data_IF_870206447822
#
_entry.id   IF_870206447822
#
_cell.length_a   1.000
_cell.length_b   1.000
_cell.length_c   1.000
_cell.angle_alpha   90.00
_cell.angle_beta   90.00
_cell.angle_gamma   90.00
#
_symmetry.space_group_name_H-M   'P 1'
#
loop_
_entity.id
_entity.type
_entity.pdbx_description
1 polymer ?
#
# COMPACT_ATOMS: atom_id res chain seq x y z
N UNK A 1 20.95 -26.40 68.03
CA UNK A 1 21.24 -25.45 68.73
C UNK A 1 22.61 -24.92 67.88
N UNK A 2 22.43 -24.10 66.95
CA UNK A 2 23.11 -22.84 67.21
C UNK A 2 24.84 -22.85 66.64
N UNK A 3 25.18 -22.02 65.70
CA UNK A 3 24.79 -20.82 64.76
C UNK A 3 25.83 -21.19 63.88
N UNK A 4 25.75 -20.83 61.99
CA UNK A 4 25.89 -19.77 61.72
C UNK A 4 27.05 -18.74 61.91
N UNK A 5 27.87 -18.83 60.32
CA UNK A 5 28.64 -17.46 59.91
C UNK A 5 29.81 -17.93 59.21
N UNK A 6 29.52 -17.50 57.46
CA UNK A 6 29.86 -16.47 56.77
C UNK A 6 31.10 -16.34 56.70
N UNK A 7 31.37 -16.47 55.45
CA UNK A 7 31.26 -15.42 54.44
C UNK A 7 32.91 -14.12 54.67
N UNK A 8 33.55 -13.97 53.60
CA UNK A 8 32.99 -13.73 52.55
C UNK A 8 35.04 -13.65 51.46
N UNK A 9 34.93 -14.03 50.31
CA UNK A 9 35.90 -13.49 49.22
C UNK A 9 35.68 -12.64 48.41
N UNK A 10 36.61 -11.85 47.94
CA UNK A 10 36.62 -10.64 46.92
C UNK A 10 36.14 -11.34 45.55
N UNK A 11 34.98 -10.48 45.04
CA UNK A 11 35.50 -10.68 43.42
C UNK A 11 34.83 -9.45 42.77
N UNK A 12 35.68 -8.99 42.33
CA UNK A 12 35.07 -8.56 40.62
C UNK A 12 33.88 -7.27 40.87
N UNK A 13 33.47 -6.00 40.58
CA UNK A 13 32.99 -5.19 39.68
C UNK A 13 32.69 -5.12 38.55
N UNK A 14 31.87 -6.39 38.35
CA UNK A 14 31.15 -6.64 36.74
C UNK A 14 30.11 -5.45 36.53
N UNK A 15 30.87 -4.62 36.06
CA UNK A 15 30.09 -3.63 34.87
C UNK A 15 29.16 -4.21 33.61
N UNK A 16 28.46 -4.62 33.76
CA UNK A 16 27.58 -5.50 33.21
C UNK A 16 26.77 -4.28 32.18
N UNK A 17 26.99 -4.40 31.29
CA UNK A 17 26.58 -3.16 30.22
C UNK A 17 25.18 -4.29 30.00
N UNK A 18 23.88 -4.14 30.72
CA UNK A 18 23.08 -4.64 29.96
C UNK A 18 22.47 -3.48 29.00
N UNK A 19 23.19 -3.63 27.99
CA UNK A 19 22.65 -3.36 26.69
C UNK A 19 21.72 -4.25 26.31
N UNK A 20 21.11 -4.93 26.65
CA UNK A 20 20.38 -5.96 26.46
C UNK A 20 18.97 -5.63 25.79
N UNK A 21 18.47 -5.50 25.02
CA UNK A 21 17.32 -5.18 24.29
C UNK A 21 16.29 -4.84 24.83
N UNK A 22 16.06 -3.32 24.98
CA UNK A 22 14.61 -2.84 25.27
C UNK A 22 13.91 -3.08 23.87
N UNK A 23 13.39 -4.51 23.95
CA UNK A 23 12.27 -4.87 22.83
C UNK A 23 11.45 -3.21 22.74
N UNK A 24 11.51 -2.72 21.81
CA UNK A 24 10.33 -1.94 21.35
C UNK A 24 8.83 -2.44 22.05
N UNK A 25 8.21 -2.26 22.75
CA UNK A 25 7.16 -2.96 22.90
C UNK A 25 6.38 -1.72 22.15
N UNK A 26 5.69 -2.38 20.99
CA UNK A 26 5.12 -1.70 20.24
C UNK A 26 3.60 -1.48 21.03
N UNK A 27 3.73 0.15 21.55
CA UNK A 27 2.47 0.27 22.00
C UNK A 27 1.12 -0.08 21.46
N UNK A 28 0.12 -0.79 21.90
CA UNK A 28 -0.85 -1.28 21.79
C UNK A 28 -2.01 -0.05 21.31
N UNK A 29 -2.39 -0.14 20.18
CA UNK A 29 -3.32 0.76 19.84
C UNK A 29 -4.76 0.77 20.28
N UNK A 30 -4.87 1.12 21.33
CA UNK A 30 -6.33 1.51 22.27
C UNK A 30 -7.05 2.02 21.24
N UNK A 31 -7.87 1.40 20.94
CA UNK A 31 -9.15 1.71 20.05
C UNK A 31 -10.47 2.12 20.44
N UNK A 32 -10.58 1.92 21.68
CA UNK A 32 -12.00 1.83 22.80
C UNK A 32 -11.34 3.37 23.88
N UNK A 33 -12.68 4.11 23.72
CA UNK A 33 -12.76 5.12 24.93
C UNK A 33 -14.28 4.95 25.81
N UNK A 34 -14.38 4.85 26.74
CA UNK A 34 -15.69 4.67 27.19
C UNK A 34 -16.60 3.63 26.35
N UNK A 35 -15.70 2.36 26.16
CA UNK A 35 -16.75 1.09 25.41
C UNK A 35 -16.91 1.67 23.73
N UNK A 36 -16.46 2.45 23.32
CA UNK A 36 -16.68 2.68 21.79
C UNK A 36 -15.75 2.76 21.40
N UNK A 37 -15.94 2.23 20.06
CA UNK A 37 -14.60 2.66 18.90
C UNK A 37 -14.44 4.18 18.48
N UNK A 38 -13.13 4.80 18.95
CA UNK A 38 -12.95 6.14 18.69
C UNK A 38 -11.82 6.74 17.29
N UNK A 39 -11.21 5.72 17.33
CA UNK A 39 -9.77 5.62 16.35
C UNK A 39 -10.11 5.73 14.90
N UNK A 40 -9.37 6.57 14.20
CA UNK A 40 -9.48 6.11 12.72
C UNK A 40 -8.14 5.83 11.96
N UNK A 41 -8.01 5.34 11.04
CA UNK A 41 -6.69 4.15 10.83
C UNK A 41 -6.65 4.97 9.16
N UNK A 42 -5.58 5.46 8.59
CA UNK A 42 -5.62 5.44 7.08
C UNK A 42 -4.78 4.44 6.68
N UNK A 43 -4.41 3.95 5.84
CA UNK A 43 -4.42 3.11 4.70
C UNK A 43 -3.60 4.07 3.39
N UNK A 44 -2.36 4.25 2.79
CA UNK A 44 -1.96 4.59 1.70
C UNK A 44 -1.66 3.90 1.04
N UNK A 45 -1.59 3.27 -0.24
CA UNK A 45 -1.75 2.49 -1.35
C UNK A 45 -0.40 2.85 -1.49
N UNK A 46 1.02 1.65 -1.77
CA UNK A 46 2.29 1.48 -2.28
C UNK A 46 2.94 2.35 -0.84
N UNK A 47 2.44 2.82 0.32
CA UNK A 47 2.95 3.68 1.17
C UNK A 47 3.13 2.11 2.31
N UNK A 48 4.34 1.63 3.26
CA UNK A 48 4.46 1.36 3.96
C UNK A 48 4.33 1.92 5.39
N UNK A 49 3.28 2.42 5.43
CA UNK A 49 3.18 3.19 6.46
C UNK A 49 1.62 3.34 6.58
N UNK A 50 1.31 3.53 7.91
CA UNK A 50 -0.49 3.59 8.20
C UNK A 50 -0.15 4.88 9.56
N UNK A 51 -1.50 5.45 9.42
CA UNK A 51 -1.44 6.49 10.63
C UNK A 51 -2.84 6.17 11.22
N UNK A 52 -3.00 6.48 12.29
CA UNK A 52 -3.88 6.33 13.59
C UNK A 52 -4.48 7.78 14.09
N UNK A 53 -5.30 8.27 14.01
CA UNK A 53 -5.78 9.59 14.28
C UNK A 53 -4.97 10.59 13.97
N UNK A 54 -4.84 10.56 12.32
CA UNK A 54 -4.22 11.90 11.69
C UNK A 54 -2.42 11.79 11.94
N UNK A 55 -2.13 11.27 13.10
CA UNK A 55 -0.82 11.28 13.49
C UNK A 55 0.15 11.01 12.62
N UNK A 56 0.88 11.69 12.50
CA UNK A 56 2.72 11.23 11.93
C UNK A 56 3.67 11.79 12.48
N UNK A 57 5.17 10.88 12.01
CA UNK A 57 5.13 9.70 11.44
C UNK A 57 4.16 8.58 11.83
N UNK A 58 3.43 7.85 10.91
CA UNK A 58 2.71 6.94 11.11
C UNK A 58 3.40 5.86 11.30
N UNK A 59 2.78 4.50 11.80
CA UNK A 59 3.34 3.39 12.07
C UNK A 59 4.12 2.49 10.82
N UNK A 60 4.87 2.28 10.82
CA UNK A 60 5.40 1.19 9.81
C UNK A 60 5.07 -0.29 9.82
N UNK A 61 5.13 -0.37 8.18
CA UNK A 61 4.83 -2.22 7.55
C UNK A 61 5.88 -2.70 7.24
N UNK A 62 6.21 -3.90 6.73
CA UNK A 62 6.91 -4.65 5.79
C UNK A 62 6.53 -4.82 4.50
N UNK A 63 5.29 -4.14 4.32
CA UNK A 63 4.67 -4.34 3.27
C UNK A 63 3.80 -3.33 2.47
N UNK A 64 3.51 -3.21 1.58
CA UNK A 64 2.05 -2.03 1.52
C UNK A 64 1.46 -2.06 0.94
N UNK A 65 0.32 -1.32 1.18
CA UNK A 65 -1.12 -1.80 0.35
C UNK A 65 -0.91 -1.65 -1.45
N UNK A 66 -1.76 -2.59 -1.92
CA UNK A 66 -1.77 -2.14 -3.15
C UNK A 66 -3.24 -2.18 -3.76
N UNK A 67 -3.32 -2.16 -5.23
CA UNK A 67 -4.72 -2.59 -6.07
C UNK A 67 -4.42 -3.27 -7.40
N UNK A 68 -5.56 -4.05 -6.89
CA UNK A 68 -5.83 -5.63 -7.78
C UNK A 68 -7.00 -5.61 -8.51
N UNK A 69 -7.92 -5.41 -9.29
CA UNK A 69 -8.74 -5.91 -9.77
C UNK A 69 -9.84 -4.95 -8.99
N UNK A 70 -9.26 -3.77 -9.43
CA UNK A 70 -10.42 -2.56 -9.09
C UNK A 70 -10.48 -2.47 -7.59
N UNK A 71 -10.01 -3.38 -6.60
CA UNK A 71 -9.77 -2.80 -4.82
C UNK A 71 -8.47 -2.84 -4.70
N UNK A 72 -8.73 -2.15 -3.02
CA UNK A 72 -7.50 -2.21 -2.31
C UNK A 72 -6.93 -3.13 -1.46
N UNK A 73 -6.07 -3.93 -1.92
CA UNK A 73 -5.28 -5.15 -0.81
C UNK A 73 -4.67 -4.42 0.34
N UNK A 74 -5.09 -4.69 1.52
CA UNK A 74 -4.67 -4.15 2.52
C UNK A 74 -3.67 -5.44 3.35
N UNK A 75 -2.85 -5.24 3.84
CA UNK A 75 -2.25 -6.24 4.50
C UNK A 75 -3.08 -6.77 6.20
N UNK A 76 -3.67 -7.73 5.88
CA UNK A 76 -4.39 -7.98 6.98
C UNK A 76 -4.38 -7.75 8.35
N UNK A 77 -3.06 -8.09 8.56
CA UNK A 77 -2.64 -8.59 10.25
C UNK A 77 -2.22 -6.90 10.62
N UNK A 78 -1.89 -5.66 9.88
CA UNK A 78 -1.62 -4.43 9.91
C UNK A 78 -2.96 -3.63 10.17
N UNK A 79 -3.92 -4.08 9.02
CA UNK A 79 -5.30 -3.75 9.62
C UNK A 79 -5.85 -4.12 10.87
N UNK A 80 -6.00 -5.01 10.84
CA UNK A 80 -6.43 -5.84 12.27
C UNK A 80 -5.68 -4.90 13.55
N UNK A 81 -4.48 -4.86 13.79
CA UNK A 81 -3.40 -4.37 14.34
C UNK A 81 -3.62 -2.84 14.81
N UNK A 82 -3.92 -2.39 13.92
CA UNK A 82 -4.59 -0.54 13.64
C UNK A 82 -5.91 -0.47 14.07
N UNK A 83 -6.85 -1.48 13.78
CA UNK A 83 -8.02 -1.61 14.45
C UNK A 83 -8.25 -2.01 15.54
N UNK A 84 -7.11 -2.05 16.36
CA UNK A 84 -7.02 -2.71 17.84
C UNK A 84 -7.04 -4.31 18.10
N UNK A 85 -7.49 -5.07 17.12
CA UNK A 85 -6.86 -6.37 17.33
C UNK A 85 -5.40 -6.79 17.92
N UNK A 86 -5.06 -7.51 18.68
CA UNK A 86 -3.74 -7.93 19.23
C UNK A 86 -3.40 -8.98 18.77
N UNK A 87 -2.25 -9.19 18.36
CA UNK A 87 -1.38 -10.10 17.80
C UNK A 87 -1.74 -11.64 18.23
N UNK A 88 -2.14 -12.05 19.81
CA UNK A 88 -2.55 -13.48 20.09
C UNK A 88 -3.82 -13.44 19.40
N UNK A 89 -4.96 -12.37 19.27
CA UNK A 89 -6.43 -12.62 18.42
C UNK A 89 -5.98 -12.61 16.61
N UNK A 90 -4.79 -12.57 16.51
CA UNK A 90 -4.60 -13.13 15.06
C UNK A 90 -4.21 -14.11 14.96
N UNK A 91 -4.96 -15.01 14.30
CA UNK A 91 -4.84 -16.44 13.90
C UNK A 91 -4.50 -16.97 12.49
N UNK A 92 -3.47 -17.97 11.95
CA UNK A 92 -4.08 -18.48 10.95
C UNK A 92 -3.44 -20.29 11.02
N UNK A 93 -4.67 -20.60 10.35
CA UNK A 93 -4.92 -21.94 10.08
C UNK A 93 -4.24 -22.32 8.66
N UNK A 94 -2.87 -23.03 8.68
CA UNK A 94 -2.03 -23.49 7.56
C UNK A 94 -3.40 -24.63 6.41
N UNK A 95 -3.72 -25.38 6.96
CA UNK A 95 -4.43 -26.33 6.72
C UNK A 95 -5.33 -25.85 5.66
N UNK A 96 -6.31 -25.18 6.42
CA UNK A 96 -7.55 -24.31 5.70
C UNK A 96 -7.05 -22.90 4.60
N UNK A 97 -5.91 -22.85 4.82
CA UNK A 97 -5.72 -21.55 4.27
C UNK A 97 -5.91 -19.99 4.93
N UNK A 98 -6.52 -19.81 5.93
CA UNK A 98 -7.65 -19.20 7.12
C UNK A 98 -7.09 -18.57 7.69
N UNK A 99 -7.24 -17.25 7.54
CA UNK A 99 -6.78 -15.99 9.19
C UNK A 99 -8.47 -16.03 9.26
N UNK A 100 -7.94 -15.61 10.64
CA UNK A 100 -9.27 -15.27 11.90
C UNK A 100 -8.69 -14.22 12.86
N UNK A 101 -9.71 -13.21 12.82
CA UNK A 101 -9.06 -11.70 14.01
C UNK A 101 -10.47 -11.74 14.93
N UNK A 102 -10.03 -11.20 16.20
CA UNK A 102 -11.23 -11.05 17.11
C UNK A 102 -10.44 -9.76 17.66
N UNK A 103 -12.05 -9.19 17.52
CA UNK A 103 -11.76 -7.69 18.77
C UNK A 103 -13.55 -7.61 19.75
N UNK A 104 -13.00 -8.34 20.83
CA UNK A 104 -13.98 -8.32 21.99
C UNK A 104 -15.21 -9.10 21.40
N UNK A 105 -16.66 -9.12 21.18
CA UNK A 105 -17.06 -9.90 20.51
C UNK A 105 -17.27 -10.28 19.04
N UNK A 106 -16.34 -8.85 18.43
CA UNK A 106 -16.40 -8.96 16.59
C UNK A 106 -15.54 -9.82 16.29
N UNK A 107 -15.53 -10.46 15.00
CA UNK A 107 -14.73 -11.57 14.78
C UNK A 107 -14.79 -11.79 12.83
N UNK A 108 -13.45 -11.56 12.58
CA UNK A 108 -14.24 -11.60 11.06
C UNK A 108 -12.81 -13.23 10.51
N UNK A 109 -13.12 -13.99 9.58
CA UNK A 109 -12.64 -15.18 9.43
C UNK A 109 -12.57 -15.17 7.63
N UNK A 110 -11.48 -15.14 7.21
CA UNK A 110 -11.26 -15.10 5.27
C UNK A 110 -10.31 -16.47 5.31
N UNK A 111 -10.75 -17.11 4.07
CA UNK A 111 -9.82 -18.32 3.20
C UNK A 111 -9.60 -17.77 2.23
N UNK A 112 -8.16 -17.48 2.09
CA UNK A 112 -7.52 -17.35 0.94
C UNK A 112 -7.96 -18.22 -0.70
N UNK A 113 -8.31 -17.29 -1.39
CA UNK A 113 -8.96 -17.77 -3.09
C UNK A 113 -10.42 -18.01 -2.60
N UNK A 114 -11.37 -17.77 -1.36
CA UNK A 114 -12.86 -18.33 -1.23
C UNK A 114 -13.03 -16.58 -0.97
N UNK A 115 -14.44 -15.98 -2.02
CA UNK A 115 -15.04 -15.10 -1.94
C UNK A 115 -15.80 -14.49 -0.17
N UNK A 116 -16.21 -15.85 0.59
CA UNK A 116 -17.15 -15.88 1.10
C UNK A 116 -15.84 -15.32 2.36
N UNK A 117 -16.77 -14.91 3.18
CA UNK A 117 -15.94 -14.02 4.72
C UNK A 117 -16.93 -14.18 5.16
N UNK A 118 -16.53 -14.73 6.92
CA UNK A 118 -17.31 -15.07 7.97
C UNK A 118 -17.53 -13.99 9.04
N UNK A 119 -18.36 -12.99 9.26
CA UNK A 119 -18.39 -11.37 9.49
C UNK A 119 -19.13 -12.24 10.67
N UNK A 120 -18.36 -12.20 12.24
CA UNK A 120 -19.47 -12.19 13.36
C UNK A 120 -20.00 -13.58 13.25
N UNK A 121 -19.71 -14.75 12.95
CA UNK A 121 -20.51 -15.94 12.23
C UNK A 121 -21.33 -16.00 10.88
N UNK A 122 -21.37 -14.66 10.13
CA UNK A 122 -22.74 -14.66 9.36
C UNK A 122 -21.66 -14.63 7.80
N UNK A 123 -21.96 -15.53 6.94
CA UNK A 123 -21.42 -15.77 5.56
C UNK A 123 -22.23 -14.21 5.00
N UNK A 124 -20.59 -13.77 4.54
CA UNK A 124 -20.70 -12.52 3.66
C UNK A 124 -20.23 -12.68 2.08
N UNK A 125 -20.77 -12.63 1.14
CA UNK A 125 -19.78 -12.08 -0.01
C UNK A 125 -19.10 -11.55 0.00
N UNK A 126 -17.76 -11.57 -1.23
CA UNK A 126 -16.85 -10.07 -1.27
C UNK A 126 -16.52 -9.62 -2.99
N UNK A 127 -16.56 -8.94 -3.46
CA UNK A 127 -16.54 -9.06 -4.68
C UNK A 127 -14.82 -9.95 -5.65
N UNK A 128 -13.92 -9.74 -4.28
CA UNK A 128 -12.77 -10.85 -4.44
C UNK A 128 -12.18 -11.19 -3.47
N UNK A 129 -11.37 -12.44 -3.93
CA UNK A 129 -11.28 -13.49 -2.83
C UNK A 129 -9.93 -12.69 -2.08
N UNK A 130 -9.55 -13.15 -0.52
CA UNK A 130 -8.46 -12.82 -0.09
C UNK A 130 -7.09 -13.38 -0.77
N UNK A 131 -5.80 -12.78 -0.97
CA UNK A 131 -4.88 -13.02 -1.59
C UNK A 131 -3.90 -13.30 -0.54
N UNK A 132 -2.65 -14.25 -0.87
CA UNK A 132 -1.39 -14.50 -0.29
C UNK A 132 -0.31 -13.84 -1.26
N UNK A 133 0.17 -12.89 -0.76
CA UNK A 133 1.32 -12.30 -1.72
C UNK A 133 2.34 -11.98 -0.57
N UNK A 134 3.64 -12.34 -1.20
CA UNK A 134 5.15 -12.81 -0.90
C UNK A 134 4.87 -12.86 0.82
N UNK A 135 4.41 -13.84 1.35
CA UNK A 135 4.23 -14.60 2.34
C UNK A 135 2.98 -13.77 3.69
N UNK A 136 2.41 -12.45 3.24
CA UNK A 136 1.05 -11.82 3.76
C UNK A 136 -0.42 -12.61 3.32
N UNK A 137 -1.12 -12.21 4.12
CA UNK A 137 -2.72 -12.38 3.68
C UNK A 137 -2.83 -10.58 3.41
N UNK A 138 -3.71 -10.39 2.13
CA UNK A 138 -4.14 -9.26 1.96
C UNK A 138 -5.93 -9.49 1.71
N UNK A 139 -6.77 -8.29 1.44
CA UNK A 139 -8.31 -8.14 1.31
C UNK A 139 -8.28 -7.29 1.42
N UNK A 140 -9.31 -6.96 0.53
CA UNK A 140 -10.10 -5.93 0.56
C UNK A 140 -10.48 -5.41 1.47
N UNK A 141 -9.57 -4.20 2.16
CA UNK A 141 -9.92 -3.76 3.68
C UNK A 141 -11.14 -3.50 4.31
N UNK A 142 -12.36 -3.25 2.87
CA UNK A 142 -13.76 -3.15 3.65
C UNK A 142 -14.08 -4.38 4.59
N UNK A 143 -14.05 -5.39 4.10
CA UNK A 143 -15.12 -6.47 4.58
C UNK A 143 -14.04 -7.00 6.11
N UNK A 144 -12.83 -6.69 6.29
CA UNK A 144 -12.42 -7.41 7.42
C UNK A 144 -12.60 -6.16 8.65
N UNK A 145 -12.43 -4.30 8.04
CA UNK A 145 -12.75 -3.41 9.12
C UNK A 145 -14.13 -3.05 9.46
N UNK A 146 -15.45 -3.33 8.49
CA UNK A 146 -16.79 -3.47 8.47
C UNK A 146 -17.07 -4.35 9.93
N UNK A 147 -16.37 -5.43 9.45
CA UNK A 147 -16.84 -6.94 10.57
C UNK A 147 -16.43 -6.47 11.97
N UNK A 148 -15.28 -5.69 12.06
CA UNK A 148 -14.95 -4.94 13.40
C UNK A 148 -15.80 -3.88 13.93
N UNK A 149 -16.28 -3.29 13.14
CA UNK A 149 -17.20 -2.20 13.40
C UNK A 149 -16.82 -0.65 13.01
N UNK A 150 -16.25 -1.08 11.67
CA UNK A 150 -15.85 0.15 11.06
C UNK A 150 -16.28 0.73 10.14
N UNK A 151 -16.25 1.69 9.44
CA UNK A 151 -16.71 1.95 8.24
C UNK A 151 -15.29 2.34 7.33
N UNK A 152 -15.26 2.05 5.71
CA UNK A 152 -13.89 2.33 4.85
C UNK A 152 -14.50 2.98 3.87
N UNK A 153 -14.13 4.25 3.86
CA UNK A 153 -13.94 4.76 2.40
C UNK A 153 -12.86 4.88 1.85
N UNK A 154 -13.01 5.65 0.74
CA UNK A 154 -11.84 5.70 -0.37
C UNK A 154 -12.14 6.85 -0.81
N UNK A 155 -10.36 7.34 -0.54
CA UNK A 155 -10.20 8.88 -0.82
C UNK A 155 -9.13 9.33 -1.43
N UNK A 156 -9.15 9.34 -2.42
CA UNK A 156 -7.31 10.30 -3.16
C UNK A 156 -6.48 8.89 -3.14
N UNK A 157 -7.11 7.82 -3.44
CA UNK A 157 -5.94 6.38 -3.12
C UNK A 157 -5.51 6.46 -1.32
N UNK A 158 -6.38 6.92 -0.57
CA UNK A 158 -6.40 6.29 0.68
C UNK A 158 -7.30 5.45 1.13
N UNK A 159 -7.20 4.28 1.55
CA UNK A 159 -8.15 3.60 2.71
C UNK A 159 -8.41 4.32 3.95
N UNK A 160 -9.72 5.15 4.27
CA UNK A 160 -9.29 5.14 5.25
C UNK A 160 -11.11 5.05 6.26
N UNK A 161 -10.59 3.74 7.55
CA UNK A 161 -11.34 3.13 8.25
C UNK A 161 -11.37 4.25 9.11
N UNK A 162 -12.87 4.33 9.92
CA UNK A 162 -13.26 4.79 11.16
C UNK A 162 -14.56 4.21 11.26
N UNK A 163 -14.94 4.50 13.07
CA UNK A 163 -16.30 3.61 13.57
C UNK A 163 -16.85 4.33 12.97
N UNK A 164 -18.15 3.16 12.72
CA UNK A 164 -19.33 2.87 12.31
C UNK A 164 -20.32 3.98 12.61
N UNK A 165 -20.73 5.13 12.36
CA UNK A 165 -21.93 5.93 12.62
C UNK A 165 -20.96 7.38 13.31
N UNK A 166 -19.89 7.24 13.55
CA UNK A 166 -19.08 8.41 13.34
C UNK A 166 -18.24 9.25 12.27
N UNK A 167 -18.08 10.97 12.69
CA UNK A 167 -18.34 11.55 11.28
C UNK A 167 -16.57 11.42 10.93
N UNK A 168 -16.75 11.47 9.72
CA UNK A 168 -15.53 10.97 8.43
C UNK A 168 -14.38 12.28 9.13
N UNK A 169 -13.70 11.43 9.59
CA UNK A 169 -11.99 12.11 10.17
C UNK A 169 -11.81 13.10 9.37
N UNK A 170 -10.68 13.88 9.88
CA UNK A 170 -9.93 14.88 8.79
C UNK A 170 -8.44 14.11 8.68
N UNK A 171 -8.21 14.53 7.35
CA UNK A 171 -7.07 13.20 6.91
C UNK A 171 -6.35 14.62 5.70
N UNK A 172 -6.40 15.54 6.43
CA UNK A 172 -5.72 16.64 5.49
C UNK A 172 -4.42 16.77 6.10
N UNK A 173 -3.68 16.49 7.43
CA UNK A 173 -2.61 15.92 7.81
C UNK A 173 -2.04 14.84 7.10
N UNK A 174 -2.06 13.70 6.89
CA UNK A 174 -1.99 12.81 6.60
C UNK A 174 -1.66 13.23 4.92
N UNK A 175 -2.32 13.72 4.08
CA UNK A 175 -2.14 13.78 2.51
C UNK A 175 -0.67 14.63 2.84
N UNK A 176 -0.99 15.94 3.50
CA UNK A 176 0.21 16.78 3.45
C UNK A 176 1.38 16.18 3.72
N UNK A 177 1.60 15.18 4.89
CA UNK A 177 2.63 14.75 5.18
C UNK A 177 3.22 13.30 3.73
N UNK A 178 2.40 12.53 3.78
CA UNK A 178 2.44 11.95 2.17
C UNK A 178 3.21 12.43 0.93
N UNK A 179 2.65 13.58 0.95
CA UNK A 179 2.81 14.36 -0.51
C UNK A 179 4.49 14.94 0.24
N UNK A 180 4.79 15.61 0.88
CA UNK A 180 5.82 15.72 1.53
C UNK A 180 7.61 14.23 1.43
N UNK A 181 6.95 13.49 1.26
CA UNK A 181 7.58 12.87 1.05
C UNK A 181 7.46 12.04 -0.44
N UNK A 182 6.91 12.74 -0.59
CA UNK A 182 7.04 12.62 -2.43
C UNK A 182 7.63 13.14 -3.37
N UNK A 183 8.70 12.78 -4.04
CA UNK A 183 9.47 13.68 -5.10
C UNK A 183 8.74 14.96 -5.48
N UNK A 184 9.72 16.01 -5.34
CA UNK A 184 8.62 17.64 -5.32
C UNK A 184 7.48 17.62 -6.70
N UNK A 185 6.44 17.56 -6.55
CA UNK A 185 5.86 17.54 -8.21
C UNK A 185 6.21 19.06 -8.45
N UNK A 186 6.39 19.07 -9.44
CA UNK A 186 7.23 20.62 -10.22
C UNK A 186 6.15 21.63 -10.75
N UNK A 187 6.87 22.41 -10.02
CA UNK A 187 6.16 24.30 -9.91
C UNK A 187 6.10 24.31 -11.93
N UNK A 188 5.63 23.82 -12.22
CA UNK A 188 5.50 24.46 -14.08
C UNK A 188 3.81 24.30 -14.52
N UNK A 189 4.10 24.98 -15.59
CA UNK A 189 2.58 24.87 -16.26
C UNK A 189 2.20 23.50 -16.73
N UNK A 190 1.11 22.60 -16.55
CA UNK A 190 0.52 21.36 -16.82
C UNK A 190 -0.95 21.87 -18.04
N UNK A 191 -1.10 20.67 -18.41
CA UNK A 191 -2.17 20.13 -19.18
C UNK A 191 -2.79 19.19 -18.86
N UNK A 192 -3.89 18.89 -18.85
CA UNK A 192 -5.27 17.86 -18.58
C UNK A 192 -5.00 16.68 -19.95
N UNK A 193 -4.54 15.82 -20.03
CA UNK A 193 -4.46 14.64 -21.31
C UNK A 193 -5.29 13.44 -20.47
N UNK A 194 -6.49 13.43 -21.12
CA UNK A 194 -7.65 12.28 -20.54
C UNK A 194 -7.78 11.20 -19.29
N UNK A 195 -7.02 12.57 -18.23
CA UNK A 195 -7.22 12.98 -16.59
C UNK A 195 -5.39 12.89 -16.28
N UNK A 196 -5.03 12.38 -17.19
CA UNK A 196 -3.14 12.98 -16.76
C UNK A 196 -3.11 14.30 -16.61
N UNK A 197 -2.48 14.78 -15.46
CA UNK A 197 -1.78 15.94 -15.13
C UNK A 197 -0.17 16.26 -15.91
N UNK A 198 0.02 16.23 -17.31
CA UNK A 198 1.28 16.37 -17.48
C UNK A 198 1.69 17.69 -17.68
N UNK A 199 3.02 17.61 -17.65
CA UNK A 199 4.05 19.00 -17.74
C UNK A 199 4.28 19.16 -18.96
N UNK A 200 3.53 20.64 -19.00
CA UNK A 200 4.25 21.51 -20.78
C UNK A 200 5.51 21.25 -21.05
N UNK A 201 6.54 21.69 -19.93
CA UNK A 201 7.74 21.24 -20.49
C UNK A 201 8.13 20.15 -19.65
N UNK A 202 8.52 18.74 -19.91
CA UNK A 202 9.50 17.45 -19.17
C UNK A 202 10.68 18.22 -18.80
N UNK A 203 11.35 18.21 -17.69
CA UNK A 203 12.23 18.85 -17.35
C UNK A 203 13.72 17.46 -17.79
N UNK A 204 13.27 16.23 -18.05
CA UNK A 204 14.03 15.04 -18.62
C UNK A 204 13.76 15.02 -20.52
N UNK A 205 14.27 13.95 -20.60
CA UNK A 205 13.98 13.67 -22.42
C UNK A 205 13.03 12.82 -22.52
N UNK A 206 11.87 12.51 -21.43
CA UNK A 206 10.71 11.83 -21.27
C UNK A 206 9.83 12.52 -22.20
N UNK A 207 9.59 11.16 -23.17
CA UNK A 207 8.56 10.89 -24.20
C UNK A 207 7.11 10.88 -24.03
N UNK A 208 6.50 11.68 -24.24
CA UNK A 208 4.66 11.89 -23.59
C UNK A 208 4.22 11.12 -25.45
N UNK A 209 3.60 10.68 -25.83
CA UNK A 209 2.95 9.80 -26.85
C UNK A 209 1.48 9.93 -26.52
N UNK A 210 0.17 10.39 -27.49
CA UNK A 210 -0.63 9.85 -26.93
C UNK A 210 -1.30 9.82 -28.75
N UNK A 211 -2.14 8.53 -28.35
CA UNK A 211 -2.99 8.57 -30.04
C UNK A 211 -4.30 9.55 -29.63
N UNK A 212 -5.13 9.45 -30.92
CA UNK A 212 -6.64 10.09 -30.68
C UNK A 212 -7.39 9.09 -30.17
N UNK A 213 -7.67 8.94 -28.46
CA UNK A 213 -8.31 7.87 -28.13
C UNK A 213 -9.72 7.41 -28.86
N UNK A 214 -10.36 8.13 -29.53
CA UNK A 214 -11.60 7.89 -30.85
C UNK A 214 -10.94 7.08 -31.59
N UNK A 215 -9.65 6.77 -32.32
CA UNK A 215 -9.50 6.36 -33.61
C UNK A 215 -8.85 4.47 -32.93
N UNK A 216 -8.54 3.86 -33.74
CA UNK A 216 -8.46 2.65 -33.69
C UNK A 216 -7.76 1.70 -32.66
N UNK A 217 -6.78 2.52 -32.12
CA UNK A 217 -5.95 2.09 -30.94
C UNK A 217 -5.96 2.05 -29.95
N UNK A 218 -6.84 3.31 -29.57
CA UNK A 218 -7.40 3.90 -28.14
C UNK A 218 -6.37 3.65 -26.93
N UNK A 219 -5.35 4.04 -27.53
CA UNK A 219 -4.00 4.57 -26.29
C UNK A 219 -4.19 5.87 -26.08
N UNK A 220 -4.55 5.86 -24.66
CA UNK A 220 -4.63 7.11 -24.34
C UNK A 220 -3.74 7.62 -23.44
N UNK A 221 -2.58 6.98 -23.39
CA UNK A 221 -1.52 7.41 -22.91
C UNK A 221 -0.10 6.40 -23.58
N UNK A 222 1.12 7.02 -23.63
CA UNK A 222 1.96 6.36 -23.83
C UNK A 222 3.46 7.16 -23.48
N UNK A 223 4.09 6.78 -22.44
CA UNK A 223 5.30 7.12 -21.58
C UNK A 223 6.69 6.19 -22.36
N UNK A 224 7.20 6.89 -22.95
CA UNK A 224 8.69 6.31 -22.89
C UNK A 224 10.21 6.66 -22.52
N UNK A 225 9.97 5.88 -21.46
CA UNK A 225 11.43 6.40 -20.76
C UNK A 225 12.55 5.67 -21.33
N UNK A 226 13.29 6.98 -21.89
CA UNK A 226 14.93 6.78 -22.17
C UNK A 226 15.99 5.95 -21.44
N UNK A 227 16.21 4.75 -22.16
CA UNK A 227 17.75 4.11 -21.26
C UNK A 227 18.86 3.96 -22.49
N UNK A 228 20.06 3.77 -21.99
CA UNK A 228 20.63 3.82 -21.07
C UNK A 228 21.40 5.19 -20.41
N UNK A 229 21.16 5.90 -21.39
CA UNK A 229 22.36 7.40 -21.42
C UNK A 229 21.93 8.50 -21.46
N UNK A 230 20.66 8.02 -20.32
CA UNK A 230 19.54 9.56 -19.87
C UNK A 230 19.80 9.47 -18.31
N UNK A 231 19.02 10.03 -17.23
CA UNK A 231 18.89 10.16 -16.36
C UNK A 231 17.47 9.16 -16.08
N UNK A 232 17.84 8.08 -16.22
CA UNK A 232 16.45 6.83 -15.94
C UNK A 232 15.70 7.28 -14.65
N UNK A 233 16.71 7.58 -13.52
CA UNK A 233 16.13 7.72 -12.54
C UNK A 233 14.82 9.00 -12.07
N UNK A 234 15.47 10.41 -12.94
CA UNK A 234 14.22 11.57 -12.48
C UNK A 234 13.32 11.39 -13.89
N UNK A 235 13.49 10.45 -15.41
CA UNK A 235 12.44 10.06 -16.12
C UNK A 235 11.23 9.25 -15.63
N UNK A 236 11.82 8.42 -14.93
CA UNK A 236 11.16 7.62 -13.93
C UNK A 236 10.45 8.96 -12.64
N UNK A 237 10.81 9.31 -12.05
CA UNK A 237 10.19 10.06 -11.49
C UNK A 237 9.47 11.18 -11.91
N UNK A 238 9.53 11.74 -13.01
CA UNK A 238 8.56 12.39 -13.49
C UNK A 238 7.61 11.36 -14.49
N UNK A 239 7.63 10.69 -14.80
CA UNK A 239 7.02 9.80 -15.38
C UNK A 239 5.43 9.03 -14.44
N UNK A 240 6.12 8.73 -12.76
CA UNK A 240 5.57 7.88 -11.66
C UNK A 240 4.40 9.37 -11.35
N UNK A 241 4.58 10.57 -11.45
CA UNK A 241 4.18 12.00 -11.20
C UNK A 241 2.93 12.07 -12.09
N UNK A 242 3.74 11.65 -13.42
CA UNK A 242 2.43 11.71 -14.26
C UNK A 242 1.18 10.62 -14.36
N UNK A 243 1.53 9.55 -14.25
CA UNK A 243 0.64 8.23 -14.19
C UNK A 243 0.10 8.54 -12.83
N UNK A 244 0.84 8.88 -11.65
CA UNK A 244 0.01 9.59 -10.13
C UNK A 244 -1.26 9.40 -10.48
N UNK A 245 -1.07 11.29 -10.98
CA UNK A 245 -2.24 12.00 -11.25
C UNK A 245 -3.72 11.13 -11.64
N UNK A 246 -3.71 9.82 -12.07
CA UNK A 246 -5.18 9.30 -12.87
C UNK A 246 -4.99 8.32 -11.67
N UNK A 247 -4.34 7.70 -11.86
CA UNK A 247 -3.87 6.16 -10.92
C UNK A 247 -3.65 6.08 -9.84
N UNK A 248 -3.43 6.96 -9.47
CA UNK A 248 -3.12 7.35 -7.74
C UNK A 248 -1.18 6.85 -7.57
N UNK A 249 -0.22 7.06 -6.43
CA UNK A 249 1.04 7.10 -6.59
C UNK A 249 1.36 5.79 -6.49
N UNK A 250 0.40 4.38 -5.96
CA UNK A 250 1.24 3.67 -5.58
C UNK A 250 0.80 2.62 -7.23
N UNK A 251 -0.13 2.72 -7.80
CA UNK A 251 -0.02 1.95 -9.22
C UNK A 251 1.02 2.88 -10.27
N UNK A 252 0.95 3.62 -9.92
CA UNK A 252 2.23 4.59 -10.75
C UNK A 252 3.87 4.04 -10.51
N UNK A 253 4.17 3.99 -9.15
CA UNK A 253 5.15 3.80 -8.68
C UNK A 253 5.57 2.54 -9.07
N UNK A 254 4.38 1.49 -9.45
CA UNK A 254 4.38 -0.09 -9.54
C UNK A 254 4.89 -0.25 -11.06
N UNK A 255 4.06 0.46 -11.72
CA UNK A 255 4.46 0.89 -13.11
C UNK A 255 6.47 1.15 -13.01
N UNK A 256 6.06 1.98 -12.98
CA UNK A 256 7.41 2.83 -13.13
C UNK A 256 8.67 2.28 -12.51
N UNK A 257 8.46 0.92 -11.02
CA UNK A 257 9.23 0.64 -10.70
C UNK A 257 9.69 -0.73 -11.54
N UNK A 258 9.14 -1.09 -12.28
CA UNK A 258 9.27 -1.77 -13.28
C UNK A 258 10.07 -1.69 -13.98
N UNK A 259 9.60 -0.37 -14.33
CA UNK A 259 10.65 0.53 -15.88
C UNK A 259 11.95 0.98 -15.28
N UNK A 260 11.96 1.00 -13.92
CA UNK A 260 13.60 1.48 -13.49
C UNK A 260 14.15 0.09 -13.45
N UNK A 261 13.99 -1.05 -13.51
CA UNK A 261 14.61 -2.08 -13.39
C UNK A 261 15.62 -2.47 -14.36
N UNK A 262 15.23 -1.38 -15.88
CA UNK A 262 15.75 -1.68 -17.05
C UNK A 262 17.33 -0.72 -16.93
N UNK A 263 18.44 -1.21 -16.40
CA UNK A 263 20.17 -0.36 -16.16
C UNK A 263 20.90 -1.10 -17.71
N UNK A 264 20.26 -1.79 -18.45
CA UNK A 264 20.93 -2.40 -19.56
C UNK A 264 20.30 -2.47 -20.82
N UNK A 265 20.64 -1.85 -21.88
CA UNK A 265 19.97 -2.27 -23.09
C UNK A 265 19.31 -4.14 -23.49
N UNK A 266 20.46 -4.67 -23.18
CA UNK A 266 20.03 -5.75 -23.03
C UNK A 266 19.08 -6.42 -22.12
N UNK A 267 18.63 -6.03 -20.87
CA UNK A 267 17.51 -5.90 -20.00
C UNK A 267 16.15 -6.44 -20.84
N UNK A 268 15.64 -7.40 -20.78
CA UNK A 268 14.02 -6.87 -21.40
C UNK A 268 13.10 -6.74 -20.46
N UNK A 269 12.58 -6.00 -20.53
CA UNK A 269 11.01 -5.92 -19.85
C UNK A 269 9.89 -6.18 -20.60
N UNK A 270 8.72 -6.97 -19.61
CA UNK A 270 7.78 -7.37 -19.92
C UNK A 270 6.45 -7.90 -19.44
N UNK A 271 5.44 -6.55 -19.24
CA UNK A 271 4.27 -7.14 -18.08
C UNK A 271 3.57 -6.22 -18.31
N UNK A 272 2.12 -7.11 -18.39
CA UNK A 272 0.95 -6.27 -18.48
C UNK A 272 0.38 -6.00 -16.37
N UNK A 273 -0.55 -4.97 -17.02
CA UNK A 273 -1.11 -4.81 -15.93
C UNK A 273 -2.79 -4.32 -16.27
N UNK A 274 -3.61 -4.23 -15.12
CA UNK A 274 -4.65 -3.99 -15.18
C UNK A 274 -4.89 -2.90 -14.31
N UNK A 275 -5.31 -1.31 -14.79
CA UNK A 275 -5.22 -0.37 -14.43
C UNK A 275 -6.60 0.04 -13.13
N UNK A 276 -6.72 0.94 -12.32
CA UNK A 276 -7.70 0.78 -11.23
C UNK A 276 -9.01 1.35 -12.12
N UNK A 277 -8.96 2.10 -13.17
CA UNK A 277 -10.28 1.92 -13.57
C UNK A 277 -10.80 1.12 -14.80
N UNK A 278 -10.14 -0.14 -14.86
CA UNK A 278 -10.14 -0.89 -16.05
C UNK A 278 -8.99 -0.76 -17.24
N UNK A 279 -8.75 0.24 -17.50
CA UNK A 279 -7.23 0.28 -18.31
C UNK A 279 -6.57 -0.98 -18.10
N UNK A 280 -6.47 -1.21 -20.03
CA UNK A 280 -4.82 -2.38 -19.81
C UNK A 280 -3.44 -1.62 -20.13
N UNK A 281 -2.59 -2.36 -19.14
CA UNK A 281 -1.32 -1.12 -19.33
C UNK A 281 -0.55 -2.01 -19.74
N UNK A 282 0.70 -1.93 -20.41
CA UNK A 282 1.92 -2.20 -20.95
C UNK A 282 3.05 -1.98 -20.46
N UNK A 283 4.16 -2.63 -19.78
CA UNK A 283 5.35 -1.91 -19.20
C UNK A 283 6.47 -2.93 -20.41
N UNK A 284 6.74 -2.40 -21.31
CA UNK A 284 7.67 -3.06 -22.42
C UNK A 284 8.75 -2.12 -22.83
N UNK A 285 10.12 -3.01 -22.86
CA UNK A 285 11.19 -2.92 -23.70
C UNK A 285 11.66 -4.26 -23.97
N UNK A 286 11.48 -4.83 -25.22
CA UNK A 286 12.26 -5.43 -26.21
C UNK A 286 13.83 -5.30 -26.10
N UNK A 287 14.57 -6.32 -26.17
CA UNK A 287 16.45 -6.30 -26.12
C UNK A 287 16.41 -5.57 -27.38
N UNK A 288 17.49 -5.07 -26.65
CA UNK A 288 18.35 -4.04 -27.43
C UNK A 288 17.75 -2.40 -27.63
N UNK A 289 16.01 -2.54 -27.22
CA UNK A 289 15.47 -1.08 -27.18
C UNK A 289 16.24 -0.09 -26.13
N UNK A 290 16.19 1.06 -26.47
CA UNK A 290 16.98 2.31 -26.34
C UNK A 290 15.62 2.97 -25.28
N UNK A 291 14.50 2.03 -25.04
CA UNK A 291 13.47 2.62 -24.72
C UNK A 291 12.59 1.29 -23.49
N UNK A 292 12.12 2.04 -22.31
CA UNK A 292 10.95 1.51 -21.80
C UNK A 292 10.02 2.43 -21.96
N UNK A 293 8.42 1.43 -22.63
CA UNK A 293 7.58 2.20 -22.82
C UNK A 293 6.39 1.70 -21.87
N UNK A 294 5.69 2.83 -21.45
CA UNK A 294 4.71 2.66 -20.25
C UNK A 294 3.33 2.74 -21.23
N UNK A 295 2.51 1.88 -21.99
CA UNK A 295 1.42 2.26 -22.82
C UNK A 295 0.13 1.78 -21.73
N UNK A 296 -0.94 2.58 -22.15
CA UNK A 296 -2.20 2.45 -21.40
C UNK A 296 -3.15 2.79 -22.93
N UNK A 297 -4.21 1.49 -22.76
CA UNK A 297 -5.48 1.66 -23.35
C UNK A 297 -6.78 1.64 -22.75
N UNK A 298 -7.70 2.52 -23.11
CA UNK A 298 -8.71 2.90 -22.38
C UNK A 298 -9.51 1.85 -22.02
N UNK A 299 -10.17 1.70 -21.02
CA UNK A 299 -10.83 0.48 -20.89
C UNK A 299 -11.74 -0.58 -21.81
N UNK A 300 -12.32 0.34 -22.40
CA UNK A 300 -13.55 0.21 -23.64
C UNK A 300 -12.58 -0.21 -24.66
N UNK A 301 -11.37 0.08 -25.06
CA UNK A 301 -10.14 -0.56 -25.58
C UNK A 301 -9.83 -1.63 -26.49
N UNK A 302 -9.83 -3.10 -25.70
CA UNK A 302 -9.21 -3.53 -26.34
C UNK A 302 -7.43 -3.51 -26.43
N UNK A 303 -6.77 -4.36 -26.08
CA UNK A 303 -5.53 -4.34 -26.90
C UNK A 303 -5.30 -5.12 -28.69
#
# INVERSE_FOLDING_TARGET
MKKLMSAILTCALTLSLAAGAMAEQKEQVNVYEQNKLVKSVVFAVGQKEYFVDGKTPGVKMDVAPYISQNRTFVPVRYLGNALGVTDENISWDTKTSKAKLTLGSRSAELTIGKKQIISNGKVVEADVAPELKSGRTYLPARFVAEALGYRVDFIDGLVVCYPEGSQKPDISAVKQYINQQQPPVQQGETYNLNGYTVPKKPKTDLKIVYGDAEKVNKVELNIAIIVPYRDVQKQCDEAEQILASKFGQAFAKQLVDLARQKTDPEQEIYKDFTGPNGESIEVSSPWGATRTSIVVWSPKGGR
#
